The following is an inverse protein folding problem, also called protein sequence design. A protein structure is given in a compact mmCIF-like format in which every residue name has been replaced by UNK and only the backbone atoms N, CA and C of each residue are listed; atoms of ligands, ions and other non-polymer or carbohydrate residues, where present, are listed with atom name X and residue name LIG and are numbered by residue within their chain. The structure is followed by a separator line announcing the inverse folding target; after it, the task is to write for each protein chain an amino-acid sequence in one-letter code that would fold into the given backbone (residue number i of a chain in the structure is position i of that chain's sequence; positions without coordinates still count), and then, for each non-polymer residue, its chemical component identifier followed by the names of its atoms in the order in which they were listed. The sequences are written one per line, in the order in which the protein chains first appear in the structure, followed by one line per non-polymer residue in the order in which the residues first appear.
data_IF_143781268647
#
_entry.id   IF_143781268647
#
_cell.length_a   1.000
_cell.length_b   1.000
_cell.length_c   1.000
_cell.angle_alpha   90.00
_cell.angle_beta   90.00
_cell.angle_gamma   90.00
#
_symmetry.space_group_name_H-M   'P 1'
#
loop_
_entity.id
_entity.type
_entity.pdbx_description
1 polymer ?
#
# COMPACT_ATOMS: atom_id res chain seq x y z
N UNK A 1 15.64 -20.85 5.20
CA UNK A 1 14.46 -21.34 5.17
C UNK A 1 13.89 -21.09 4.19
N UNK A 2 13.23 -22.29 3.00
CA UNK A 2 12.42 -21.92 2.15
C UNK A 2 11.25 -20.98 2.42
N UNK A 3 10.81 -19.66 1.93
CA UNK A 3 9.48 -19.10 1.68
C UNK A 3 8.66 -20.04 2.30
N UNK A 4 7.79 -19.54 2.80
CA UNK A 4 6.85 -20.05 3.50
C UNK A 4 5.49 -19.82 2.66
N UNK A 5 5.59 -19.09 1.74
CA UNK A 5 4.29 -18.52 0.43
C UNK A 5 4.35 -19.32 -0.58
N UNK A 6 3.79 -19.96 -0.81
CA UNK A 6 3.71 -20.54 -2.55
C UNK A 6 4.41 -19.25 -3.60
N UNK A 7 4.35 -20.14 -4.29
CA UNK A 7 5.07 -19.18 -5.76
C UNK A 7 3.98 -18.95 -6.76
N UNK A 8 2.73 -19.04 -6.48
CA UNK A 8 1.41 -19.20 -7.31
C UNK A 8 0.85 -17.59 -6.89
N UNK A 9 1.38 -17.69 -5.47
CA UNK A 9 0.45 -16.61 -3.99
C UNK A 9 1.32 -15.64 -4.30
N UNK A 10 2.86 -15.34 -4.66
CA UNK A 10 3.66 -14.02 -4.78
C UNK A 10 2.96 -13.08 -5.80
N UNK A 11 3.13 -11.93 -5.57
CA UNK A 11 2.55 -10.88 -6.62
C UNK A 11 3.70 -10.94 -7.71
N UNK A 12 2.74 -11.19 -8.78
CA UNK A 12 3.64 -11.44 -9.85
C UNK A 12 3.98 -10.33 -10.84
N UNK A 13 3.82 -8.67 -10.38
CA UNK A 13 4.20 -7.65 -11.05
C UNK A 13 4.54 -6.43 -9.98
N UNK A 14 4.96 -5.43 -10.22
CA UNK A 14 4.81 -4.61 -9.21
C UNK A 14 3.73 -3.79 -8.91
N UNK A 15 3.16 -3.81 -9.46
CA UNK A 15 1.63 -3.19 -9.13
C UNK A 15 0.92 -4.06 -8.26
N UNK A 16 1.11 -5.84 -8.30
CA UNK A 16 0.28 -6.47 -7.28
C UNK A 16 0.91 -6.04 -6.21
N UNK A 17 2.49 -5.87 -5.91
CA UNK A 17 3.32 -5.89 -4.72
C UNK A 17 2.62 -4.38 -4.42
N UNK A 18 2.53 -3.11 -4.95
CA UNK A 18 2.58 -1.73 -4.31
C UNK A 18 0.83 -1.74 -4.28
N UNK A 19 -0.18 -2.54 -4.52
CA UNK A 19 -1.76 -2.12 -3.99
C UNK A 19 -1.80 -3.21 -2.77
N UNK A 20 -1.05 -4.40 -2.39
CA UNK A 20 -0.73 -4.98 -1.29
C UNK A 20 -0.03 -4.29 -0.12
N UNK A 21 1.03 -3.70 -0.52
CA UNK A 21 1.54 -2.98 0.87
C UNK A 21 0.47 -1.88 0.96
N UNK A 22 -0.01 -0.76 0.15
CA UNK A 22 -1.03 -0.12 -0.01
C UNK A 22 -2.60 -0.43 1.31
N UNK A 23 -2.96 -1.53 0.61
CA UNK A 23 -3.66 -2.21 1.50
C UNK A 23 -3.37 -2.28 2.94
N UNK A 24 -2.50 -3.18 3.22
CA UNK A 24 -1.65 -3.15 4.82
C UNK A 24 -1.76 -2.14 5.07
N UNK A 25 -1.17 -0.56 4.92
CA UNK A 25 -0.75 -0.02 5.24
C UNK A 25 -2.52 0.81 5.76
N UNK A 26 -3.40 1.03 4.90
CA UNK A 26 -4.55 1.28 4.88
C UNK A 26 -5.49 0.50 6.26
N UNK A 27 -5.41 -0.71 6.32
CA UNK A 27 -6.15 -1.54 6.67
C UNK A 27 -5.61 -2.22 8.19
N UNK A 28 -4.36 -2.42 8.39
CA UNK A 28 -3.37 -3.69 9.08
C UNK A 28 -2.29 -2.58 10.09
N UNK A 29 -1.90 -1.31 9.30
CA UNK A 29 -1.06 -0.38 9.87
C UNK A 29 -1.83 0.02 11.31
N UNK A 30 -1.29 -0.12 12.38
CA UNK A 30 -1.39 0.67 13.45
C UNK A 30 -1.75 2.42 13.55
N UNK A 31 -2.52 2.59 13.33
CA UNK A 31 -2.30 4.44 13.20
C UNK A 31 -2.50 5.32 14.31
N UNK A 32 -1.55 5.99 14.75
CA UNK A 32 -1.89 7.00 15.38
C UNK A 32 -3.07 7.46 16.20
N UNK A 33 -3.51 8.08 16.94
CA UNK A 33 -4.82 8.92 17.14
C UNK A 33 -5.04 10.18 16.30
N UNK A 34 -3.92 10.62 16.42
CA UNK A 34 -3.20 12.46 15.08
C UNK A 34 -3.75 11.48 14.15
N UNK A 35 -3.23 10.31 13.75
CA UNK A 35 -3.17 10.01 12.03
C UNK A 35 -4.53 9.24 11.46
N UNK A 36 -4.81 9.74 10.77
CA UNK A 36 -5.90 8.90 10.41
C UNK A 36 -5.47 8.39 8.82
N UNK A 37 -6.05 7.16 8.21
CA UNK A 37 -6.03 7.30 7.12
C UNK A 37 -6.85 7.85 5.88
N UNK A 38 -7.76 8.66 6.34
CA UNK A 38 -8.38 9.98 5.36
C UNK A 38 -7.31 10.65 5.43
N UNK A 39 -7.04 11.27 6.60
CA UNK A 39 -5.56 12.05 6.27
C UNK A 39 -4.55 11.83 5.51
N UNK A 40 -4.12 11.16 5.30
CA UNK A 40 -3.03 10.24 4.34
C UNK A 40 -3.42 10.23 3.37
N UNK A 41 -4.61 9.61 2.55
CA UNK A 41 -4.52 10.06 1.44
C UNK A 41 -5.14 11.25 1.25
N UNK A 42 -5.71 12.22 1.74
CA UNK A 42 -5.38 13.87 1.39
C UNK A 42 -3.91 14.27 1.01
N UNK A 43 -3.35 13.48 1.73
CA UNK A 43 -1.97 14.38 1.74
C UNK A 43 -1.12 13.52 0.51
N UNK A 44 -1.60 12.57 0.22
CA UNK A 44 -0.97 11.90 -1.26
C UNK A 44 -1.57 12.46 -2.23
N UNK A 45 -2.78 12.75 -1.92
CA UNK A 45 -3.60 13.59 -3.36
C UNK A 45 -3.27 14.90 -3.42
N UNK A 46 -2.41 15.61 -2.50
CA UNK A 46 -2.27 17.22 -2.28
C UNK A 46 -0.50 17.11 -2.93
N UNK A 47 -0.17 16.03 -2.22
CA UNK A 47 1.26 15.87 -2.62
C UNK A 47 1.84 15.01 -4.22
N UNK A 48 0.76 15.54 -5.45
CA UNK A 48 0.70 14.95 -6.50
C UNK A 48 1.61 13.75 -6.81
N UNK A 49 0.98 12.60 -5.79
CA UNK A 49 0.93 11.13 -6.74
C UNK A 49 -0.17 11.10 -7.26
N UNK A 50 -0.02 11.19 -8.59
CA UNK A 50 -1.10 11.14 -9.85
C UNK A 50 -0.61 9.70 -10.51
N UNK A 51 -1.78 8.85 -10.06
CA UNK A 51 -1.69 6.85 -10.95
C UNK A 51 -1.65 7.57 -12.01
N UNK A 52 -0.65 7.15 -12.91
CA UNK A 52 -0.45 7.26 -14.04
C UNK A 52 0.08 8.08 -14.63
N UNK A 53 0.96 9.15 -14.28
CA UNK A 53 1.22 10.57 -14.57
C UNK A 53 2.13 10.02 -15.98
N UNK A 54 1.57 10.90 -17.16
CA UNK A 54 2.08 11.06 -17.99
C UNK A 54 4.04 10.75 -18.54
#
# INVERSE_FOLDING_TARGET
MPDQVPYSERPKNLNDILSTELNNIIFDATWSDTVTPATVAKIILENGYQKGGV
#
